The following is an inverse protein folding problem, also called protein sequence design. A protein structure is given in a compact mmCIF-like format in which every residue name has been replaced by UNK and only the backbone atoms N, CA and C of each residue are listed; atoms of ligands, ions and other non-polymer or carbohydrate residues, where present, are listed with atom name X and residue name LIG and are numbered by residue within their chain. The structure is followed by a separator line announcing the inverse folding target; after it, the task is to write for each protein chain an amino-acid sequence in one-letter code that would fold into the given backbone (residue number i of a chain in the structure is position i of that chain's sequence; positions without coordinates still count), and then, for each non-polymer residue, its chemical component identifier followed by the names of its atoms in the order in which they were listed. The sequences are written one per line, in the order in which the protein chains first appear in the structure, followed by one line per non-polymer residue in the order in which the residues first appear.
data_IF_328978382839
#
_entry.id   IF_328978382839
#
_cell.length_a   1.000
_cell.length_b   1.000
_cell.length_c   1.000
_cell.angle_alpha   90.00
_cell.angle_beta   90.00
_cell.angle_gamma   90.00
#
_symmetry.space_group_name_H-M   'P 1'
#
loop_
_entity.id
_entity.type
_entity.pdbx_description
1 polymer ?
#
# COMPACT_ATOMS: atom_id res chain seq x y z
N UNK A 1 8.54 -7.48 -15.99
CA UNK A 1 8.01 -8.52 -15.42
C UNK A 1 9.11 -8.95 -14.46
N UNK A 2 8.90 -9.47 -13.29
CA UNK A 2 10.44 -9.66 -12.37
C UNK A 2 9.84 -11.05 -11.78
N UNK A 3 10.51 -11.90 -11.88
CA UNK A 3 10.12 -13.44 -10.72
C UNK A 3 10.67 -13.66 -9.52
N UNK A 4 10.05 -14.21 -8.70
CA UNK A 4 10.20 -14.58 -7.28
C UNK A 4 10.29 -15.59 -6.84
N UNK A 5 10.70 -16.45 -7.00
CA UNK A 5 10.39 -17.83 -7.79
C UNK A 5 9.74 -18.24 -8.83
N UNK A 6 8.35 -19.20 -8.48
CA UNK A 6 7.79 -18.96 -9.51
C UNK A 6 6.20 -18.20 -9.97
N UNK A 7 6.24 -16.91 -9.00
CA UNK A 7 5.65 -16.14 -8.83
C UNK A 7 5.87 -14.58 -10.10
N UNK A 8 5.45 -14.44 -10.67
CA UNK A 8 5.18 -13.30 -11.51
C UNK A 8 4.57 -12.48 -11.12
N UNK A 9 5.90 -11.16 -11.20
CA UNK A 9 5.78 -9.89 -10.15
C UNK A 9 5.74 -8.44 -11.41
N UNK A 10 4.52 -7.99 -11.38
CA UNK A 10 4.53 -6.80 -12.49
C UNK A 10 4.57 -5.29 -11.58
N UNK A 11 5.19 -4.53 -12.33
CA UNK A 11 5.39 -3.13 -11.83
C UNK A 11 3.96 -2.71 -11.14
N UNK A 12 4.02 -2.33 -10.15
CA UNK A 12 1.83 -1.78 -9.50
C UNK A 12 1.43 -2.88 -8.41
N UNK A 13 1.78 -4.41 -9.02
CA UNK A 13 1.11 -5.00 -7.93
C UNK A 13 1.26 -4.86 -6.66
N UNK A 14 0.22 -4.57 -6.02
CA UNK A 14 -0.12 -4.61 -4.55
C UNK A 14 0.10 -5.94 -4.03
N UNK A 15 1.48 -5.64 -3.15
CA UNK A 15 1.59 -6.82 -2.13
C UNK A 15 1.23 -6.79 -0.30
N UNK A 16 0.73 -7.91 0.27
CA UNK A 16 -0.17 -7.85 1.25
C UNK A 16 0.81 -8.93 2.06
N UNK A 17 1.47 -8.41 3.09
CA UNK A 17 2.17 -9.20 3.61
C UNK A 17 1.35 -10.42 5.42
N UNK A 18 1.80 -11.28 5.10
CA UNK A 18 1.16 -11.96 6.33
C UNK A 18 2.11 -12.12 7.43
N UNK A 19 1.54 -12.66 8.17
CA UNK A 19 2.21 -12.96 9.79
C UNK A 19 2.17 -14.33 10.31
N UNK A 20 3.23 -14.69 10.14
CA UNK A 20 3.81 -16.38 10.28
C UNK A 20 3.88 -16.75 11.32
N UNK A 21 2.79 -16.60 12.27
CA UNK A 21 2.46 -17.26 13.48
C UNK A 21 3.65 -16.96 14.40
N UNK A 22 5.26 -16.40 13.97
CA UNK A 22 6.46 -16.68 15.56
C UNK A 22 7.26 -14.65 15.47
N UNK A 23 6.57 -13.91 15.15
CA UNK A 23 7.36 -12.63 14.71
C UNK A 23 6.21 -11.59 15.00
N UNK A 24 6.13 -11.38 16.15
CA UNK A 24 5.60 -9.95 16.89
C UNK A 24 6.36 -8.86 16.73
N UNK A 25 6.59 -8.61 15.79
CA UNK A 25 7.22 -7.18 15.90
C UNK A 25 6.91 -5.68 15.01
N UNK A 26 6.87 -4.94 16.21
CA UNK A 26 6.53 -3.43 15.60
C UNK A 26 5.15 -2.99 14.80
N UNK A 27 4.87 -3.51 13.84
CA UNK A 27 3.79 -2.96 13.17
C UNK A 27 2.94 -3.47 13.63
N UNK A 28 2.23 -4.72 13.87
CA UNK A 28 1.13 -5.18 14.79
C UNK A 28 0.94 -4.63 15.91
N UNK A 29 1.74 -4.01 16.95
CA UNK A 29 1.70 -3.43 18.26
C UNK A 29 0.66 -2.47 18.65
N UNK A 30 0.92 -1.43 16.88
CA UNK A 30 -0.37 -0.07 17.16
C UNK A 30 -1.93 -0.16 16.98
N UNK A 31 -2.36 -1.42 15.93
CA UNK A 31 -3.87 -1.36 16.25
C UNK A 31 -4.67 -2.41 16.44
N UNK A 32 -3.51 -3.79 16.69
CA UNK A 32 -4.40 -5.26 16.92
C UNK A 32 -4.68 -5.58 17.94
N UNK A 33 -4.17 -4.76 19.45
CA UNK A 33 -4.26 -4.90 21.40
C UNK A 33 -5.31 -4.82 21.36
N UNK A 34 -6.70 -3.65 20.59
CA UNK A 34 -7.48 -3.31 21.57
C UNK A 34 -9.25 -3.35 20.39
N UNK A 35 -9.21 -4.37 18.81
CA UNK A 35 -10.09 -4.33 18.65
C UNK A 35 -10.54 -5.87 18.20
N UNK A 36 -10.61 -6.55 19.36
CA UNK A 36 -11.11 -7.75 18.87
C UNK A 36 -12.39 -7.86 19.34
N UNK A 37 -13.39 -7.42 17.72
CA UNK A 37 -14.74 -7.62 17.84
C UNK A 37 -14.82 -8.38 16.42
N UNK A 38 -15.82 -8.56 16.72
CA UNK A 38 -16.21 -9.79 15.07
C UNK A 38 -16.08 -9.38 13.56
N UNK A 39 -14.65 -10.63 13.42
CA UNK A 39 -15.32 -10.59 11.71
C UNK A 39 -14.05 -11.49 11.39
N UNK A 40 -13.27 -13.40 11.70
CA UNK A 40 -12.52 -13.69 10.74
C UNK A 40 -11.43 -13.07 11.27
N UNK A 41 -9.99 -14.09 11.37
CA UNK A 41 -8.71 -12.77 11.82
C UNK A 41 -7.77 -13.26 9.95
N UNK A 42 -7.75 -12.63 9.76
CA UNK A 42 -6.71 -11.96 8.64
C UNK A 42 -5.85 -11.95 9.11
N UNK A 43 -5.09 -12.98 8.44
CA UNK A 43 -3.37 -12.54 9.04
C UNK A 43 -2.42 -11.62 8.47
N UNK A 44 -3.47 -10.79 7.43
CA UNK A 44 -2.75 -9.79 6.35
C UNK A 44 -2.39 -8.89 7.73
N UNK A 45 -1.24 -7.79 7.35
CA UNK A 45 -0.95 -7.20 8.67
C UNK A 45 -0.43 -5.54 7.78
N UNK A 46 0.56 -6.03 6.74
CA UNK A 46 1.11 -4.37 5.68
C UNK A 46 0.48 -4.54 4.34
N UNK A 47 0.78 -3.64 3.93
CA UNK A 47 0.38 -3.29 2.25
C UNK A 47 1.28 -2.27 1.88
N UNK A 48 2.12 -2.86 0.28
CA UNK A 48 3.13 -2.26 -0.14
C UNK A 48 2.78 -2.34 -1.44
N UNK A 49 3.53 -1.60 -2.66
CA UNK A 49 3.20 -1.76 -3.83
C UNK A 49 4.88 -1.90 -4.57
N UNK A 50 5.14 -3.17 -5.51
CA UNK A 50 6.02 -3.35 -5.88
C UNK A 50 6.37 -2.18 -7.28
N UNK A 51 7.37 -2.03 -7.84
CA UNK A 51 7.86 -0.79 -8.15
C UNK A 51 8.93 -1.38 -8.87
N UNK A 52 9.50 -2.05 -9.25
CA UNK A 52 10.43 -2.75 -9.87
C UNK A 52 12.05 -2.39 -10.07
N UNK A 53 12.60 -1.71 -10.74
CA UNK A 53 13.66 -1.32 -10.67
C UNK A 53 13.67 0.55 -10.36
N UNK A 54 14.65 0.65 -9.39
CA UNK A 54 14.72 2.20 -9.30
C UNK A 54 16.43 2.79 -8.44
N UNK A 55 16.74 3.83 -8.69
CA UNK A 55 17.56 4.27 -8.05
C UNK A 55 18.60 3.40 -7.08
N UNK A 56 19.16 2.87 -6.93
CA UNK A 56 20.25 2.03 -5.53
C UNK A 56 19.41 0.59 -5.42
N UNK A 57 17.93 0.30 -6.37
CA UNK A 57 17.39 -0.96 -5.67
C UNK A 57 16.86 -1.88 -7.28
N UNK A 58 17.27 -2.87 -7.61
CA UNK A 58 17.21 -3.62 -8.12
C UNK A 58 15.44 -4.49 -8.60
N UNK A 59 15.08 -4.61 -7.44
CA UNK A 59 13.63 -4.89 -6.79
C UNK A 59 13.08 -4.46 -5.59
N UNK A 60 12.84 -3.13 -5.90
CA UNK A 60 12.46 -1.99 -4.78
C UNK A 60 10.53 -2.47 -4.80
N UNK A 61 10.44 -2.25 -3.70
CA UNK A 61 8.88 -2.48 -3.08
C UNK A 61 9.09 -1.08 -2.34
N UNK A 62 8.04 -0.10 -2.84
CA UNK A 62 7.42 1.11 -1.97
C UNK A 62 6.54 0.91 -0.85
N UNK A 63 6.62 1.00 0.43
CA UNK A 63 5.94 0.99 1.45
C UNK A 63 6.31 2.33 2.79
N UNK A 64 5.11 2.14 3.68
CA UNK A 64 4.50 3.10 4.27
C UNK A 64 4.80 2.32 5.83
N UNK A 65 6.53 2.40 6.37
CA UNK A 65 6.52 1.48 7.69
C UNK A 65 6.54 2.96 8.93
N UNK A 66 6.79 2.15 10.06
CA UNK A 66 7.06 3.21 11.69
C UNK A 66 8.36 4.20 11.41
N UNK A 67 9.48 3.59 10.51
CA UNK A 67 10.45 4.81 9.65
C UNK A 67 9.78 5.44 9.17
N UNK A 68 8.58 5.97 8.57
CA UNK A 68 8.17 6.82 7.12
C UNK A 68 7.97 6.00 5.73
N UNK A 69 8.18 6.68 4.88
CA UNK A 69 8.19 5.60 3.53
C UNK A 69 9.23 5.61 3.43
N UNK A 70 9.82 4.49 2.53
CA UNK A 70 11.11 3.61 2.24
C UNK A 70 11.04 2.64 0.98
N UNK A 71 11.78 2.62 0.30
CA UNK A 71 12.16 1.39 -0.53
C UNK A 71 12.68 0.15 0.15
N UNK A 72 11.83 -1.21 0.18
CA UNK A 72 12.53 -2.27 0.49
C UNK A 72 13.02 -3.42 -0.48
N UNK A 73 13.82 -4.44 -0.62
CA UNK A 73 14.38 -4.99 -1.06
C UNK A 73 13.73 -6.08 -0.59
N UNK A 74 13.42 -7.22 -1.28
CA UNK A 74 13.13 -8.84 -1.49
C UNK A 74 14.19 -9.54 -0.84
N UNK A 75 14.23 -9.79 0.62
CA UNK A 75 15.20 -10.96 1.31
C UNK A 75 15.04 -12.74 1.55
N UNK A 76 15.21 -13.36 0.61
CA UNK A 76 14.74 -14.74 0.80
C UNK A 76 14.88 -15.19 1.94
N UNK A 77 15.27 -14.93 2.82
CA UNK A 77 15.43 -14.93 4.24
C UNK A 77 14.72 -14.48 5.54
N UNK A 78 14.15 -13.87 4.93
CA UNK A 78 12.97 -12.99 5.79
C UNK A 78 11.60 -13.93 5.90
N UNK A 79 11.13 -14.00 7.59
CA UNK A 79 10.20 -15.15 7.45
C UNK A 79 8.94 -14.66 7.10
N UNK A 80 8.84 -13.82 6.28
CA UNK A 80 7.57 -13.11 6.02
C UNK A 80 7.03 -13.19 4.86
N UNK A 81 5.75 -14.17 4.63
CA UNK A 81 5.34 -13.90 2.97
C UNK A 81 4.58 -12.54 2.47
N UNK A 82 4.71 -12.66 1.26
CA UNK A 82 3.22 -11.59 0.81
C UNK A 82 2.63 -11.96 -0.57
N UNK A 83 1.23 -11.85 -0.53
CA UNK A 83 0.27 -11.80 -1.06
C UNK A 83 0.46 -11.40 -2.16
N UNK A 84 0.45 -11.41 -3.84
CA UNK A 84 0.45 -11.04 -5.19
C UNK A 84 -0.34 -10.67 -5.33
N UNK A 85 -1.17 -9.58 -5.58
CA UNK A 85 -2.23 -8.76 -6.20
C UNK A 85 -2.11 -7.64 -6.92
N UNK A 86 -2.59 -8.08 -8.62
CA UNK A 86 -2.30 -7.58 -9.96
C UNK A 86 -3.70 -7.14 -10.70
N UNK A 87 -3.90 -5.91 -10.73
CA UNK A 87 -4.85 -4.95 -11.39
C UNK A 87 -4.75 -5.67 -12.68
N UNK A 88 -5.78 -6.49 -13.39
CA UNK A 88 -5.52 -6.79 -15.15
C UNK A 88 -6.11 -5.80 -15.69
N UNK A 89 -6.46 -5.45 -17.05
CA UNK A 89 -6.91 -4.74 -18.00
C UNK A 89 -6.53 -3.57 -18.09
N UNK A 90 -5.91 -2.95 -17.13
CA UNK A 90 -5.17 -1.47 -16.87
C UNK A 90 -3.70 -1.59 -16.87
N UNK A 91 -3.07 -1.70 -17.30
CA UNK A 91 -1.33 -1.69 -17.52
C UNK A 91 -1.18 -0.10 -17.25
N UNK A 92 -1.69 1.14 -17.71
CA UNK A 92 -0.93 2.08 -17.38
C UNK A 92 -1.57 2.48 -16.37
N UNK A 93 -2.58 2.34 -15.24
CA UNK A 93 -2.99 2.44 -14.36
C UNK A 93 -1.68 2.23 -12.79
N UNK A 94 -1.35 0.91 -13.42
CA UNK A 94 -0.85 -0.13 -12.49
C UNK A 94 0.58 0.75 -12.41
N UNK A 95 1.31 0.67 -13.50
CA UNK A 95 2.91 1.34 -13.80
C UNK A 95 2.95 2.47 -13.46
N UNK A 96 1.85 3.90 -13.75
CA UNK A 96 1.78 5.35 -13.06
C UNK A 96 1.25 5.12 -11.35
N UNK A 97 0.61 4.42 -10.67
CA UNK A 97 0.68 4.46 -9.37
C UNK A 97 1.69 3.68 -9.15
N UNK A 98 2.78 2.72 -9.42
CA UNK A 98 3.82 2.58 -8.67
C UNK A 98 4.96 3.39 -9.25
N UNK A 99 5.08 4.47 -10.29
CA UNK A 99 6.47 5.42 -10.34
C UNK A 99 5.80 7.13 -9.57
N UNK A 100 4.68 6.54 -9.25
CA UNK A 100 3.92 7.47 -7.85
C UNK A 100 4.31 7.55 -6.47
N UNK A 101 4.32 6.15 -6.26
CA UNK A 101 4.82 5.10 -4.98
C UNK A 101 6.24 5.27 -4.94
N UNK A 102 7.22 5.31 -6.08
CA UNK A 102 8.18 5.23 -6.00
C UNK A 102 8.71 6.85 -5.80
N UNK A 103 8.11 7.94 -6.51
CA UNK A 103 8.23 9.04 -6.73
C UNK A 103 7.75 9.70 -4.99
N UNK A 104 7.13 9.62 -4.05
CA UNK A 104 6.66 9.76 -3.29
C UNK A 104 7.72 9.22 -1.79
N UNK A 105 8.34 7.79 -1.91
CA UNK A 105 9.31 7.73 -1.15
C UNK A 105 10.52 8.31 -1.69
N UNK A 106 10.86 9.19 -2.83
CA UNK A 106 11.94 9.90 -3.11
C UNK A 106 11.84 10.82 -2.50
N UNK A 107 10.53 11.76 -2.31
CA UNK A 107 10.21 12.90 -1.81
C UNK A 107 10.57 12.72 -0.04
N UNK A 108 9.68 11.54 0.25
CA UNK A 108 9.92 11.35 1.87
C UNK A 108 11.58 11.63 2.44
N UNK A 109 12.96 10.83 1.33
CA UNK A 109 14.20 11.04 1.46
C UNK A 109 14.85 12.55 1.70
N UNK A 110 14.04 13.51 0.37
CA UNK A 110 14.54 14.49 0.68
C UNK A 110 14.49 15.65 1.75
N UNK A 111 12.55 15.46 1.88
CA UNK A 111 11.87 16.39 2.85
C UNK A 111 11.55 15.92 3.85
N UNK A 112 12.18 16.37 5.57
CA UNK A 112 11.98 15.75 6.84
C UNK A 112 10.28 16.14 7.10
N UNK A 113 9.57 16.83 6.30
CA UNK A 113 8.44 17.09 7.08
C UNK A 113 7.46 16.56 6.19
N UNK A 114 7.60 15.24 5.17
CA UNK A 114 6.95 14.43 4.24
C UNK A 114 7.13 13.01 4.37
N UNK A 115 6.41 12.03 4.37
CA UNK A 115 6.25 10.50 4.24
C UNK A 115 6.57 10.65 5.73
N UNK A 116 6.35 11.26 6.52
CA UNK A 116 6.32 10.46 7.81
C UNK A 116 5.28 8.77 8.46
N UNK A 117 5.44 8.66 9.22
CA UNK A 117 4.72 7.32 9.82
C UNK A 117 3.14 7.93 10.91
N UNK A 118 2.00 7.63 10.09
CA UNK A 118 0.51 8.37 10.88
C UNK A 118 0.46 6.99 12.04
N UNK A 119 0.38 6.56 12.76
CA UNK A 119 0.11 5.71 14.16
C UNK A 119 -1.59 6.16 14.43
N UNK A 120 -1.79 6.94 14.60
CA UNK A 120 -2.96 7.17 14.56
C UNK A 120 -4.14 6.53 13.58
N UNK A 121 -4.00 7.11 12.32
CA UNK A 121 -4.30 6.34 11.15
C UNK A 121 -4.37 4.81 10.84
N UNK A 122 -3.31 4.06 11.02
CA UNK A 122 -3.34 3.01 11.66
C UNK A 122 -4.02 2.11 12.38
N UNK A 123 -4.30 2.81 13.70
CA UNK A 123 -4.82 2.10 14.47
C UNK A 123 -6.82 2.22 14.33
N UNK A 124 -6.65 3.98 13.90
CA UNK A 124 -8.23 3.64 13.80
C UNK A 124 -8.83 2.77 12.61
N UNK A 125 -7.90 2.20 11.72
CA UNK A 125 -8.09 1.76 10.20
C UNK A 125 -8.43 0.64 10.69
N UNK A 126 -7.46 0.25 11.50
CA UNK A 126 -7.81 -1.17 12.25
C UNK A 126 -9.20 -1.65 13.04
N UNK A 127 -9.49 -0.03 13.64
CA UNK A 127 -10.50 -0.56 14.53
C UNK A 127 -11.78 -0.18 13.53
N UNK A 128 -11.94 0.74 12.75
CA UNK A 128 -13.17 1.19 11.54
C UNK A 128 -13.02 -0.53 10.70
N UNK A 129 -12.68 -1.01 10.33
CA UNK A 129 -12.31 -2.40 9.69
C UNK A 129 -13.84 -3.01 9.70
N UNK A 130 -14.66 -2.73 9.19
CA UNK A 130 -16.33 -3.40 9.00
C UNK A 130 -17.58 -2.59 9.60
N UNK A 131 -17.14 -0.84 9.33
CA UNK A 131 -18.39 -0.37 9.80
C UNK A 131 -18.41 1.02 8.97
N UNK A 132 -17.68 1.50 8.19
CA UNK A 132 -17.35 2.82 7.38
C UNK A 132 -17.99 2.68 5.89
N UNK A 133 -19.35 3.49 6.16
CA UNK A 133 -19.79 3.83 4.88
C UNK A 133 -18.73 4.44 3.81
N UNK A 134 -18.79 4.19 2.56
CA UNK A 134 -17.78 4.44 1.82
C UNK A 134 -17.74 5.50 0.77
N UNK A 135 -17.12 6.57 1.34
CA UNK A 135 -16.60 7.76 0.55
C UNK A 135 -15.24 7.09 0.28
N UNK A 136 -15.13 6.64 -0.80
CA UNK A 136 -13.68 6.36 -1.13
C UNK A 136 -12.61 7.73 -1.72
N UNK A 137 -11.55 7.98 -2.03
CA UNK A 137 -10.27 8.97 -2.30
C UNK A 137 -11.84 10.15 -3.40
N UNK A 138 -11.84 11.05 -3.02
CA UNK A 138 -12.49 11.84 -4.00
C UNK A 138 -11.52 12.56 -4.72
N UNK A 139 -12.06 13.46 -5.83
CA UNK A 139 -10.83 13.95 -6.72
C UNK A 139 -10.12 15.02 -6.32
N UNK A 140 -10.72 15.91 -5.36
CA UNK A 140 -9.92 17.08 -4.49
C UNK A 140 -8.99 16.55 -3.61
N UNK A 141 -9.18 15.10 -3.32
CA UNK A 141 -8.05 14.52 -1.99
C UNK A 141 -6.86 14.29 -2.98
N UNK A 142 -7.38 13.61 -3.91
CA UNK A 142 -6.22 13.33 -5.27
C UNK A 142 -4.95 14.67 -5.40
N UNK A 143 -5.99 15.17 -5.97
CA UNK A 143 -5.39 16.95 -6.33
C UNK A 143 -4.48 17.14 -5.24
N UNK A 144 -4.76 17.54 -4.10
CA UNK A 144 -4.43 18.29 -3.08
C UNK A 144 -3.15 17.13 -2.76
N UNK A 145 -3.54 15.85 -2.84
CA UNK A 145 -1.87 15.03 -2.68
C UNK A 145 -1.23 15.27 -3.83
N UNK A 146 -1.56 15.26 -4.78
CA UNK A 146 -0.70 15.81 -6.69
C UNK A 146 -0.38 17.47 -6.16
N UNK A 147 -0.83 18.02 -5.55
CA UNK A 147 -0.47 19.57 -4.74
C UNK A 147 0.68 19.56 -3.78
N UNK A 148 0.56 18.84 -3.00
CA UNK A 148 1.74 18.69 -1.98
C UNK A 148 2.85 17.30 -2.25
N UNK A 149 2.71 16.68 -3.08
CA UNK A 149 3.93 16.36 -3.95
C UNK A 149 4.74 16.88 -4.85
N UNK A 150 4.15 17.88 -5.66
CA UNK A 150 4.64 18.55 -6.59
C UNK A 150 5.12 20.44 -5.84
N UNK A 151 4.37 20.72 -4.81
CA UNK A 151 4.65 21.88 -3.86
C UNK A 151 6.66 21.82 -3.00
N UNK A 152 6.77 22.76 -3.30
CA UNK A 152 8.43 22.68 -2.66
C UNK A 152 8.02 22.80 -1.27
N UNK A 153 6.94 23.42 -1.09
CA UNK A 153 6.87 23.66 0.74
C UNK A 153 5.69 22.46 1.10
N UNK A 154 4.98 21.40 0.79
CA UNK A 154 4.71 20.60 0.60
C UNK A 154 4.10 20.19 2.21
N UNK A 155 2.78 19.86 2.64
CA UNK A 155 2.29 19.92 3.95
C UNK A 155 3.14 18.43 4.45
N UNK A 156 3.03 18.65 5.59
CA UNK A 156 3.45 17.98 6.96
C UNK A 156 2.35 16.57 6.06
N UNK A 157 2.47 15.35 5.45
CA UNK A 157 2.16 15.02 5.51
C UNK A 157 2.06 13.33 5.51
N UNK A 158 1.66 12.65 6.45
CA UNK A 158 1.65 11.19 7.15
C UNK A 158 0.71 10.00 6.37
N UNK A 159 1.58 9.17 6.39
CA UNK A 159 0.87 7.67 5.91
C UNK A 159 0.98 6.45 6.64
N UNK A 160 -0.05 5.55 6.19
CA UNK A 160 0.06 4.37 7.01
C UNK A 160 -0.05 2.94 5.59
N UNK A 161 0.42 2.38 5.57
CA UNK A 161 0.76 1.14 4.69
C UNK A 161 -0.29 1.34 3.68
N UNK A 162 -2.15 0.51 3.92
CA UNK A 162 -2.96 0.73 3.04
C UNK A 162 -3.11 1.69 2.55
N UNK A 163 -3.39 3.13 3.17
CA UNK A 163 -3.29 4.47 2.74
C UNK A 163 -2.40 4.44 1.99
N UNK A 164 -1.52 4.57 1.84
CA UNK A 164 -0.05 4.64 0.47
C UNK A 164 -0.46 4.10 -0.28
N UNK A 165 -1.16 2.66 -0.38
CA UNK A 165 -1.23 1.78 -1.69
C UNK A 165 -2.64 2.73 -2.33
N UNK A 166 -3.83 2.93 -1.11
CA UNK A 166 -5.23 3.48 -2.42
C UNK A 166 -4.92 4.90 -2.69
N UNK A 167 -3.77 5.80 -2.15
CA UNK A 167 -3.98 7.00 -2.56
C UNK A 167 -2.79 6.87 -3.74
N UNK A 168 -1.93 6.19 -3.94
CA UNK A 168 -0.81 6.35 -5.13
C UNK A 168 -1.95 5.51 -5.87
N UNK A 169 -3.05 4.27 -6.06
CA UNK A 169 -3.65 4.03 -7.47
C UNK A 169 -4.74 5.45 -7.59
N UNK A 170 -5.30 5.97 -6.86
CA UNK A 170 -5.67 7.04 -6.73
C UNK A 170 -5.31 8.12 -7.57
N UNK A 171 -4.25 8.54 -6.90
CA UNK A 171 -3.48 9.52 -7.90
C UNK A 171 -2.92 9.42 -9.83
N UNK A 172 -2.83 8.10 -9.38
CA UNK A 172 -2.83 7.69 -10.71
C UNK A 172 -3.79 7.39 -12.01
N UNK A 173 -5.15 7.00 -11.40
CA UNK A 173 -6.39 7.31 -11.73
C UNK A 173 -6.62 8.32 -12.69
N UNK A 174 -6.09 9.76 -11.19
CA UNK A 174 -6.73 11.18 -11.78
C UNK A 174 -6.03 11.55 -12.39
N UNK A 175 -4.73 11.04 -12.97
CA UNK A 175 -3.42 11.69 -13.89
C UNK A 175 -3.92 11.30 -15.03
N UNK A 176 -4.75 9.71 -15.49
CA UNK A 176 -5.20 9.13 -16.37
C UNK A 176 -6.63 9.66 -16.97
N UNK A 177 -7.37 10.86 -15.90
CA UNK A 177 -8.66 11.33 -16.51
C UNK A 177 -9.13 10.01 -16.04
N UNK A 178 -9.19 9.21 -15.49
CA UNK A 178 -9.95 8.16 -14.90
C UNK A 178 -10.61 8.41 -13.83
N UNK A 179 -11.71 7.79 -12.97
CA UNK A 179 -12.67 7.99 -11.68
C UNK A 179 -11.31 7.79 -10.71
N UNK A 180 -11.33 8.31 -9.45
CA UNK A 180 -10.54 7.91 -8.25
C UNK A 180 -10.56 6.54 -8.03
N UNK A 181 -11.46 5.92 -8.24
CA UNK A 181 -11.88 4.48 -7.45
C UNK A 181 -11.63 3.80 -8.92
N UNK A 182 -11.04 3.57 -9.84
CA UNK A 182 -11.20 3.12 -10.85
C UNK A 182 -10.01 1.56 -10.84
N UNK A 183 -9.07 2.38 -9.99
CA UNK A 183 -7.84 0.83 -9.01
C UNK A 183 -8.00 0.55 -8.24
N UNK A 184 -8.19 1.42 -6.76
CA UNK A 184 -8.74 0.89 -5.32
C UNK A 184 -10.19 1.88 -5.04
N UNK A 185 -10.84 1.00 -4.86
CA UNK A 185 -12.29 1.44 -4.67
C UNK A 185 -12.52 1.41 -3.37
N UNK A 186 -11.67 1.88 -2.74
CA UNK A 186 -11.58 2.17 -0.80
C UNK A 186 -11.51 3.41 -0.22
N UNK A 187 -11.73 3.12 1.15
CA UNK A 187 -11.68 4.38 1.73
C UNK A 187 -10.55 4.60 2.50
N UNK A 188 -9.61 5.06 1.81
CA UNK A 188 -8.00 5.53 1.93
C UNK A 188 -7.84 5.95 3.58
N UNK A 189 -8.40 6.52 4.09
CA UNK A 189 -8.35 6.75 5.92
C UNK A 189 -8.45 5.65 6.71
N UNK A 190 -9.42 4.22 6.16
CA UNK A 190 -9.98 3.51 7.50
C UNK A 190 -9.82 2.17 6.43
N UNK A 191 -9.36 1.86 5.61
CA UNK A 191 -8.93 0.77 5.14
C UNK A 191 -7.41 0.07 5.45
N UNK A 192 -8.02 -0.66 6.15
CA UNK A 192 -6.79 -1.66 6.98
C UNK A 192 -6.48 -2.66 5.46
N UNK A 193 -5.16 -3.39 5.84
CA UNK A 193 -4.39 -4.25 5.03
C UNK A 193 -5.64 -5.53 4.78
N UNK A 194 -5.99 -5.78 5.92
CA UNK A 194 -7.33 -6.82 5.69
C UNK A 194 -7.98 -7.02 4.77
N UNK A 195 -9.01 -5.09 5.38
CA UNK A 195 -10.38 -4.83 4.24
C UNK A 195 -9.49 -4.56 2.70
N UNK A 196 -8.76 -4.62 2.36
CA UNK A 196 -7.78 -4.70 1.18
C UNK A 196 -7.96 -6.48 0.47
N UNK A 197 -7.54 -6.90 1.27
CA UNK A 197 -7.41 -8.44 0.77
C UNK A 197 -8.89 -8.65 0.57
N UNK A 198 -9.68 -8.51 1.61
CA UNK A 198 -11.38 -8.68 1.02
C UNK A 198 -11.76 -8.03 -0.28
N UNK A 199 -11.07 -6.99 -0.28
CA UNK A 199 -11.31 -5.93 -1.96
C UNK A 199 -10.99 -6.79 -2.45
N UNK A 200 -9.83 -7.06 -2.71
CA UNK A 200 -9.43 -7.87 -4.25
C UNK A 200 -9.81 -9.07 -4.20
N UNK A 201 -10.21 -9.85 -3.14
CA UNK A 201 -10.72 -11.19 -3.20
C UNK A 201 -12.29 -11.05 -3.81
N UNK A 202 -12.56 -10.06 -4.05
CA UNK A 202 -14.11 -10.10 -4.27
C UNK A 202 -14.62 -9.01 -5.83
N UNK A 203 -13.39 -8.29 -6.20
CA UNK A 203 -12.81 -7.50 -7.54
C UNK A 203 -12.35 -8.49 -8.09
N UNK A 204 -12.75 -8.68 -9.49
CA UNK A 204 -12.94 -9.74 -10.32
C UNK A 204 -11.45 -9.01 -11.50
N UNK A 205 -11.61 -7.59 -11.13
CA UNK A 205 -9.97 -6.56 -12.35
C UNK A 205 -8.90 -7.29 -11.07
N UNK A 206 -8.62 -7.60 -9.87
CA UNK A 206 -7.41 -7.96 -9.19
C UNK A 206 -7.75 -9.57 -9.30
N UNK A 207 -6.08 -10.34 -9.51
CA UNK A 207 -5.77 -11.37 -9.55
C UNK A 207 -4.93 -11.44 -8.41
N UNK A 208 -4.98 -13.23 -7.99
CA UNK A 208 -3.96 -13.45 -7.41
C UNK A 208 -2.69 -13.91 -7.81
N UNK A 209 -1.63 -13.44 -7.98
CA UNK A 209 -0.57 -14.08 -8.90
C UNK A 209 0.05 -14.77 -7.75
N UNK A 210 -0.25 -15.07 -6.47
CA UNK A 210 0.71 -16.09 -5.60
C UNK A 210 1.29 -15.59 -4.47
N UNK A 211 2.02 -15.81 -4.40
CA UNK A 211 2.88 -15.84 -2.57
C UNK A 211 4.60 -15.98 -2.94
N UNK A 212 5.17 -14.65 -2.51
CA UNK A 212 6.17 -14.89 -2.61
C UNK A 212 6.59 -14.97 -1.27
N UNK A 213 8.54 -15.35 -0.79
CA UNK A 213 8.48 -15.76 0.62
C UNK A 213 9.73 -15.10 0.67
N UNK A 214 9.82 -14.03 1.34
CA UNK A 214 11.26 -13.39 1.81
C UNK A 214 11.28 -11.71 1.34
N UNK A 215 10.27 -10.82 2.26
CA UNK A 215 10.15 -9.19 2.02
C UNK A 215 10.38 -9.06 3.37
N UNK A 216 11.55 -7.93 3.62
CA UNK A 216 11.65 -7.67 4.77
C UNK A 216 11.01 -6.54 5.55
#
# INVERSE_FOLDING_TARGET
MQRFGNVAVHTGDVLLKVSTGNVTHKIIQIGQKTGASSGGFSNIVHAAIYVGSVAGHSKAIAESVGSGLRFLEPNPNSHYSWHVWHLGGNQALRHLAADLAANLVEKAQTDNGFGSYSQGGATISAYKSGNVTKNPVSGTLAEDMMNDFTSPNGTNRSFFCSNFVVLAYSMAAQMLGLPVTSGINLNYKYTSPAEMQKYFSRNHSWLNAGVINGAY
#
